data_IF_137198326426
#
_entry.id   IF_137198326426
#
_cell.length_a   1.000
_cell.length_b   1.000
_cell.length_c   1.000
_cell.angle_alpha   90.00
_cell.angle_beta   90.00
_cell.angle_gamma   90.00
#
_symmetry.space_group_name_H-M   'P 1'
#
loop_
_entity.id
_entity.type
_entity.pdbx_description
1 polymer ?
#
# COMPACT_ATOMS: atom_id res chain seq x y z
N UNK A 1 -2.60 2.17 -21.16
CA UNK A 1 -3.11 1.65 -20.20
C UNK A 1 -4.26 2.63 -19.53
N UNK A 2 -5.81 1.76 -19.41
CA UNK A 2 -6.61 2.16 -19.00
C UNK A 2 -6.08 2.64 -17.52
N UNK A 3 -7.38 3.87 -17.15
CA UNK A 3 -6.43 4.44 -15.76
C UNK A 3 -7.74 3.17 -14.92
N UNK A 4 -7.77 2.86 -13.65
CA UNK A 4 -7.86 1.91 -12.77
C UNK A 4 -8.27 3.05 -11.61
N UNK A 5 -8.88 2.32 -10.97
CA UNK A 5 -9.37 2.80 -9.29
C UNK A 5 -9.35 1.52 -8.34
N UNK A 6 -8.74 2.21 -7.11
CA UNK A 6 -8.48 1.46 -6.13
C UNK A 6 -9.49 1.69 -4.92
N UNK A 7 -9.98 0.80 -4.35
CA UNK A 7 -11.51 1.14 -3.48
C UNK A 7 -10.01 0.15 -2.02
N UNK A 8 -10.28 1.75 -0.82
CA UNK A 8 -9.53 1.14 0.21
C UNK A 8 -10.57 1.18 1.25
N UNK A 9 -10.97 -0.31 1.98
CA UNK A 9 -11.86 -0.49 3.18
C UNK A 9 -11.33 -0.82 4.31
N UNK A 10 -12.31 -0.94 5.53
CA UNK A 10 -11.93 -0.98 6.89
C UNK A 10 -11.07 0.21 7.14
N UNK A 11 -10.51 -0.03 8.58
CA UNK A 11 -9.26 -0.95 9.24
C UNK A 11 -10.06 -2.02 9.83
N UNK A 12 -9.32 -3.13 9.67
CA UNK A 12 -8.67 -4.16 9.96
C UNK A 12 -7.66 -4.71 10.93
N UNK A 13 -8.10 -4.70 12.04
CA UNK A 13 -6.89 -4.65 13.71
C UNK A 13 -6.41 -6.78 12.64
N UNK A 14 -5.45 -6.81 12.35
CA UNK A 14 -4.89 -8.44 12.11
C UNK A 14 -3.38 -8.92 13.13
N UNK A 15 -3.40 -10.26 13.20
CA UNK A 15 -2.36 -10.15 14.25
C UNK A 15 -1.35 -11.52 13.16
N UNK A 16 -0.11 -11.29 13.69
CA UNK A 16 1.06 -12.35 13.47
C UNK A 16 1.56 -12.58 14.06
N UNK A 17 2.79 -13.72 13.73
CA UNK A 17 2.76 -14.70 14.71
C UNK A 17 2.34 -15.65 16.37
N UNK A 18 0.86 -16.16 15.68
CA UNK A 18 -0.24 -16.48 16.34
C UNK A 18 -0.15 -15.74 17.63
N UNK A 19 -0.80 -14.48 17.24
CA UNK A 19 -1.49 -13.62 17.55
C UNK A 19 -0.47 -12.41 18.44
N UNK A 20 1.06 -12.84 18.61
CA UNK A 20 1.58 -11.77 19.56
C UNK A 20 1.91 -10.35 19.21
N UNK A 21 1.91 -10.10 17.47
CA UNK A 21 1.78 -8.94 16.87
C UNK A 21 0.62 -8.49 16.55
N UNK A 22 0.33 -7.38 16.80
CA UNK A 22 -1.11 -6.94 15.92
C UNK A 22 -0.76 -5.64 15.46
N UNK A 23 -1.48 -5.47 14.52
CA UNK A 23 -1.38 -4.34 13.51
C UNK A 23 -2.67 -4.01 12.54
N UNK A 24 -2.40 -2.47 11.87
CA UNK A 24 -4.14 -2.17 11.31
C UNK A 24 -3.63 -2.87 9.90
N UNK A 25 -3.96 -3.59 9.25
CA UNK A 25 -4.30 -2.99 7.55
C UNK A 25 -5.89 -2.90 7.03
N UNK A 26 -5.04 -2.60 5.61
CA UNK A 26 -6.24 -1.80 4.70
C UNK A 26 -6.86 -2.92 3.79
N UNK A 27 -7.96 -3.26 3.32
CA UNK A 27 -8.50 -3.74 2.49
C UNK A 27 -7.99 -3.03 1.00
N UNK A 28 -7.42 -3.36 0.25
CA UNK A 28 -7.16 -2.56 -0.76
C UNK A 28 -7.79 -3.38 -1.71
N UNK A 29 -8.82 -3.20 -3.14
CA UNK A 29 -9.45 -3.92 -4.27
C UNK A 29 -9.41 -2.59 -5.42
N UNK A 30 -8.29 -3.67 -6.33
CA UNK A 30 -8.47 -2.59 -7.67
C UNK A 30 -9.43 -2.66 -8.37
N UNK A 31 -9.72 -2.32 -8.94
CA UNK A 31 -11.19 -2.19 -9.89
C UNK A 31 -11.35 -2.89 -11.14
N UNK A 32 -10.26 -3.29 -12.01
CA UNK A 32 -9.48 -4.16 -12.70
C UNK A 32 -9.64 -5.70 -12.82
N UNK A 33 -9.27 -5.87 -11.02
CA UNK A 33 -9.34 -7.28 -10.95
C UNK A 33 -10.45 -7.76 -10.01
N UNK A 34 -10.51 -6.55 -9.45
CA UNK A 34 -11.76 -6.82 -8.04
C UNK A 34 -11.22 -7.90 -6.76
N UNK A 35 -9.98 -7.78 -6.83
CA UNK A 35 -9.08 -9.08 -5.88
C UNK A 35 -8.99 -7.86 -4.85
N UNK A 36 -9.12 -8.31 -3.37
CA UNK A 36 -8.36 -7.70 -2.49
C UNK A 36 -7.34 -8.14 -2.03
N UNK A 37 -6.78 -7.41 -1.60
CA UNK A 37 -5.34 -7.65 -0.71
C UNK A 37 -5.49 -6.86 0.38
N UNK A 38 -4.74 -7.52 1.69
CA UNK A 38 -4.80 -6.88 2.86
C UNK A 38 -3.37 -5.92 3.06
N UNK A 39 -3.30 -4.67 2.85
CA UNK A 39 -1.79 -4.00 2.97
C UNK A 39 -2.33 -2.89 4.23
N UNK A 40 -1.32 -3.33 4.72
CA UNK A 40 -0.47 -2.34 5.96
C UNK A 40 0.42 -1.00 6.09
N UNK A 41 0.25 0.04 7.04
CA UNK A 41 1.20 1.12 6.72
C UNK A 41 2.26 0.84 6.02
N UNK A 42 3.09 -0.17 7.01
CA UNK A 42 4.09 -0.49 6.36
C UNK A 42 4.61 -0.90 4.71
N UNK A 43 3.50 -1.19 4.30
CA UNK A 43 3.52 -2.01 3.32
C UNK A 43 3.10 -1.00 2.07
N UNK A 44 2.24 0.22 2.47
CA UNK A 44 2.25 1.56 1.47
C UNK A 44 3.53 2.24 1.29
N UNK A 45 4.19 2.62 2.62
CA UNK A 45 5.47 3.48 3.31
C UNK A 45 6.66 2.47 2.06
N UNK A 46 6.56 1.14 2.10
CA UNK A 46 7.34 0.49 1.55
C UNK A 46 7.64 0.79 -0.13
N UNK A 47 6.29 0.43 -0.44
CA UNK A 47 5.60 1.48 -2.47
C UNK A 47 6.73 2.79 -2.44
N UNK A 48 6.15 3.69 -1.59
CA UNK A 48 6.78 5.23 -1.41
C UNK A 48 8.00 5.13 -1.64
N UNK A 49 8.63 4.43 -0.97
CA UNK A 49 10.52 4.53 -1.30
C UNK A 49 10.75 3.69 -2.28
N UNK A 50 9.88 2.74 -2.82
CA UNK A 50 10.49 2.38 -4.30
C UNK A 50 9.84 3.22 -5.12
N UNK A 51 8.95 3.98 -5.70
CA UNK A 51 8.74 4.99 -6.52
C UNK A 51 9.54 5.89 -6.56
N UNK A 52 9.83 6.58 -4.87
CA UNK A 52 10.87 8.20 -4.94
C UNK A 52 12.09 7.45 -5.59
N UNK A 53 13.23 6.31 -5.36
CA UNK A 53 14.22 5.79 -5.81
C UNK A 53 14.19 5.48 -7.20
N UNK A 54 13.05 4.92 -7.61
CA UNK A 54 12.83 4.63 -9.04
C UNK A 54 12.68 5.86 -10.05
N UNK A 55 12.11 6.59 -9.71
CA UNK A 55 11.02 7.48 -10.41
C UNK A 55 11.52 9.20 -9.73
N UNK A 56 12.64 9.53 -10.23
CA UNK A 56 13.37 10.39 -9.71
C UNK A 56 12.84 12.07 -9.96
N UNK A 57 12.63 11.82 -11.28
CA UNK A 57 11.71 12.86 -11.71
C UNK A 57 10.10 13.14 -11.94
N UNK A 58 9.54 12.18 -11.15
CA UNK A 58 7.77 11.96 -10.81
C UNK A 58 7.99 12.39 -9.65
N UNK A 59 7.06 13.32 -9.40
CA UNK A 59 6.24 13.80 -8.11
C UNK A 59 5.80 12.87 -7.12
N UNK A 60 5.83 12.10 -6.68
CA UNK A 60 5.24 11.14 -5.87
C UNK A 60 4.66 12.01 -4.46
N UNK A 61 3.54 11.68 -4.43
CA UNK A 61 2.61 12.58 -2.96
C UNK A 61 3.19 11.61 -1.92
N UNK A 62 3.09 12.58 -0.70
CA UNK A 62 3.60 11.92 1.15
C UNK A 62 2.81 11.35 1.25
N UNK A 63 3.14 10.67 1.73
CA UNK A 63 2.25 9.30 2.57
C UNK A 63 1.71 9.82 4.21
N UNK A 64 0.65 9.49 4.63
CA UNK A 64 0.62 10.43 6.41
C UNK A 64 1.83 9.69 7.09
N UNK A 65 1.84 10.39 8.08
CA UNK A 65 2.99 10.24 9.05
C UNK A 65 2.91 9.04 9.42
N UNK A 66 4.01 8.37 9.94
CA UNK A 66 4.34 7.29 10.76
C UNK A 66 3.71 7.63 12.34
N UNK A 67 3.63 6.67 13.49
CA UNK A 67 3.23 7.02 15.10
C UNK A 67 2.90 6.11 15.43
N UNK A 68 3.88 5.71 16.59
CA UNK A 68 4.20 4.65 17.38
C UNK A 68 3.10 4.29 18.11
N UNK A 69 3.09 5.97 18.96
CA UNK A 69 1.94 5.76 20.37
C UNK A 69 0.70 6.38 19.42
N UNK A 70 -0.38 5.58 20.09
CA UNK A 70 -1.66 5.98 19.68
C UNK A 70 -2.44 5.43 18.53
N UNK A 71 -1.22 4.66 17.61
CA UNK A 71 -1.83 3.74 16.67
C UNK A 71 -2.63 2.64 16.42
N UNK A 72 -3.52 2.90 17.26
CA UNK A 72 -4.61 2.27 17.26
C UNK A 72 -5.86 3.13 17.37
N UNK A 73 -6.22 3.96 17.76
CA UNK A 73 -6.59 5.64 18.13
C UNK A 73 -7.40 5.09 16.69
N UNK A 74 -9.71 5.55 16.98
CA UNK A 74 -9.82 5.20 15.99
C UNK A 74 -9.58 6.82 15.10
N UNK A 75 -9.73 7.80 15.64
CA UNK A 75 -9.55 9.35 14.94
C UNK A 75 -8.18 8.70 13.89
N UNK A 76 -7.21 8.78 14.69
CA UNK A 76 -5.73 8.44 13.82
C UNK A 76 -5.93 7.28 12.85
N UNK A 77 -6.21 6.25 13.28
CA UNK A 77 -7.13 4.96 12.19
C UNK A 77 -7.37 5.75 10.79
N UNK A 78 -8.59 6.54 11.03
CA UNK A 78 -9.67 7.20 9.94
C UNK A 78 -9.03 8.37 9.60
N UNK A 79 -8.18 9.06 9.84
CA UNK A 79 -7.44 10.53 9.56
C UNK A 79 -6.69 9.85 8.58
N UNK A 80 -5.64 8.74 9.19
CA UNK A 80 -4.51 8.01 7.84
C UNK A 80 -5.32 7.09 6.70
N UNK A 81 -6.57 6.86 7.34
CA UNK A 81 -7.47 6.01 6.07
C UNK A 81 -7.48 7.00 5.02
N UNK A 82 -8.02 7.85 5.21
CA UNK A 82 -8.63 9.31 4.24
C UNK A 82 -7.45 10.04 3.29
N UNK A 83 -6.08 10.07 4.35
CA UNK A 83 -5.30 10.49 3.34
C UNK A 83 -4.64 8.86 2.31
N UNK A 84 -4.82 7.37 2.86
CA UNK A 84 -4.12 6.52 2.06
C UNK A 84 -5.06 6.75 0.65
N UNK A 85 -6.53 6.72 1.03
CA UNK A 85 -7.02 6.98 -0.29
C UNK A 85 -7.02 7.92 -1.28
N UNK A 86 -6.76 9.22 -0.61
CA UNK A 86 -6.27 9.74 -2.06
C UNK A 86 -5.05 9.88 -2.37
N UNK A 87 -4.14 9.10 -1.66
CA UNK A 87 -2.87 8.61 -2.04
C UNK A 87 -3.20 7.81 -2.88
N UNK A 88 -3.29 6.65 -3.15
CA UNK A 88 -3.83 5.74 -3.72
C UNK A 88 -4.57 6.97 -5.24
N UNK A 89 -5.64 7.27 -5.18
CA UNK A 89 -6.40 7.55 -6.43
C UNK A 89 -5.52 8.45 -7.45
N UNK A 90 -4.25 9.20 -6.57
CA UNK A 90 -3.34 9.63 -7.37
C UNK A 90 -2.38 8.57 -7.67
N UNK A 91 -2.11 7.97 -7.40
CA UNK A 91 -1.44 6.91 -7.71
C UNK A 91 -2.08 5.82 -8.67
N UNK A 92 -2.96 5.32 -8.35
CA UNK A 92 -3.50 4.63 -10.20
C UNK A 92 -4.08 5.45 -10.84
N UNK A 93 -4.00 7.14 -10.85
CA UNK A 93 -4.29 8.07 -12.11
C UNK A 93 -3.49 7.86 -12.66
N UNK A 94 -2.43 8.22 -12.31
CA UNK A 94 -1.20 8.32 -12.96
C UNK A 94 -0.42 7.18 -13.96
N UNK A 95 -0.24 7.80 -15.35
CA UNK A 95 -0.12 6.65 -16.39
C UNK A 95 1.14 5.44 -16.39
N UNK A 96 2.23 6.16 -15.30
CA UNK A 96 3.86 5.89 -15.13
C UNK A 96 3.63 4.65 -14.29
N UNK A 97 3.53 5.53 -12.77
CA UNK A 97 3.74 4.45 -11.69
C UNK A 97 2.50 3.59 -11.93
N UNK A 98 0.89 3.91 -12.37
CA UNK A 98 -0.39 2.77 -11.92
C UNK A 98 0.62 1.58 -13.06
N UNK A 99 1.82 1.10 -13.93
CA UNK A 99 1.89 0.77 -14.25
C UNK A 99 3.19 0.15 -13.49
N UNK A 100 3.75 0.33 -12.86
CA UNK A 100 5.20 -0.36 -12.32
C UNK A 100 4.65 -1.27 -11.94
N UNK A 101 5.93 -2.20 -11.85
CA UNK A 101 5.45 -4.32 -11.33
C UNK A 101 5.92 -4.09 -9.99
N UNK A 102 6.22 -2.73 -9.50
CA UNK A 102 6.44 -3.01 -7.54
C UNK A 102 4.85 -2.77 -7.40
N UNK A 103 4.22 -1.84 -8.04
CA UNK A 103 2.86 -1.12 -7.85
C UNK A 103 1.94 -2.58 -7.85
N UNK A 104 2.29 -3.16 -9.23
CA UNK A 104 1.31 -4.39 -9.43
C UNK A 104 1.35 -5.11 -8.49
N UNK A 105 2.66 -5.63 -8.16
CA UNK A 105 2.77 -7.21 -7.12
C UNK A 105 2.14 -6.53 -5.60
N UNK A 106 2.09 -5.06 -5.04
CA UNK A 106 1.39 -4.52 -4.21
C UNK A 106 -0.29 -4.55 -3.87
N UNK A 107 -0.34 -4.00 -5.53
CA UNK A 107 -2.22 -4.53 -5.47
C UNK A 107 -2.64 -6.47 -5.49
N UNK A 108 -1.52 -7.02 -6.10
CA UNK A 108 -2.24 -8.08 -6.11
C UNK A 108 -1.78 -9.56 -5.29
N UNK A 109 -0.53 -9.34 -5.18
CA UNK A 109 -0.19 -10.53 -4.05
C UNK A 109 -0.74 -10.46 -2.74
N UNK A 110 -1.74 -11.62 -3.11
CA UNK A 110 -1.93 -11.96 -1.51
C UNK A 110 -1.43 -12.82 -0.63
N UNK A 111 -0.63 -13.62 -1.11
CA UNK A 111 0.20 -14.80 -0.39
C UNK A 111 1.48 -13.74 0.21
N UNK A 112 1.67 -14.55 1.88
CA UNK A 112 2.93 -13.25 2.51
C UNK A 112 3.77 -13.99 2.30
N UNK A 113 4.08 -15.21 1.64
CA UNK A 113 5.27 -15.76 1.30
C UNK A 113 6.22 -15.35 -0.18
N UNK A 114 4.78 -14.99 -0.81
CA UNK A 114 5.21 -14.03 -2.56
C UNK A 114 5.61 -12.71 -2.15
N UNK A 115 4.84 -12.29 -1.16
CA UNK A 115 4.78 -11.31 -1.23
C UNK A 115 6.24 -10.59 -0.51
N UNK A 116 7.01 -11.32 0.28
CA UNK A 116 8.69 -11.28 0.22
C UNK A 116 9.46 -11.21 -0.76
N UNK A 117 9.18 -12.37 -1.52
CA UNK A 117 10.13 -12.56 -2.39
C UNK A 117 10.13 -11.60 -3.30
N UNK A 118 9.09 -11.23 -3.91
CA UNK A 118 8.63 -9.50 -4.64
C UNK A 118 8.86 -8.52 -4.23
N UNK A 119 8.77 -8.45 -2.82
CA UNK A 119 8.88 -6.96 -2.01
C UNK A 119 10.78 -7.33 -2.23
N UNK A 120 11.41 -8.41 -1.78
CA UNK A 120 13.02 -8.89 -2.21
C UNK A 120 13.40 -8.55 -3.98
N UNK A 121 12.73 -8.57 -4.99
CA UNK A 121 12.59 -8.44 -6.11
C UNK A 121 12.87 -6.88 -6.88
N UNK A 122 11.58 -6.37 -6.03
CA UNK A 122 11.34 -5.04 -6.49
C UNK A 122 12.70 -3.97 -5.78
N UNK A 123 13.27 -4.36 -4.92
CA UNK A 123 14.44 -3.94 -3.93
C UNK A 123 16.05 -4.24 -4.45
N UNK A 124 16.12 -5.13 -5.57
CA UNK A 124 17.15 -5.32 -6.39
C UNK A 124 16.71 -4.45 -7.88
N UNK A 125 16.25 -4.64 -8.11
CA UNK A 125 15.73 -3.90 -9.71
C UNK A 125 16.41 -2.69 -9.57
N UNK A 126 17.81 -2.39 -10.00
CA UNK A 126 18.27 -1.35 -10.76
C UNK A 126 18.21 -1.37 -11.90
#
# INVERSE_FOLDING_TARGET
PQPFSCSLLGPTKQTKFKGIKTYISYRVTPSHTERPVYRRYKHFFWLYNRLLHKFTVISVPHLPEKQATGRFEEDFIEKRKRRLILWMNHMTSHPVLSQYEGFEHFLMCADDKQWKLGKRRAEKDE
#
